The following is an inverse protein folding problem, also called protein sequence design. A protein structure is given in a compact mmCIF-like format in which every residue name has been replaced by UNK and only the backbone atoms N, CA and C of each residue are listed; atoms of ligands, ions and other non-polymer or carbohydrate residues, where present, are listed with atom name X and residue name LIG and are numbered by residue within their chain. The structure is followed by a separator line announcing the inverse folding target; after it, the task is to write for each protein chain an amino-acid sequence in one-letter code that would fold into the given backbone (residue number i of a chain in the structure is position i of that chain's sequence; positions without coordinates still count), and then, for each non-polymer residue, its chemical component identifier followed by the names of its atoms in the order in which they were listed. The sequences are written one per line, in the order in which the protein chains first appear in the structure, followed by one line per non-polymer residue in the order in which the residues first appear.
data_IF_421831197103
#
_entry.id   IF_421831197103
#
_cell.length_a   1.000
_cell.length_b   1.000
_cell.length_c   1.000
_cell.angle_alpha   90.00
_cell.angle_beta   90.00
_cell.angle_gamma   90.00
#
_symmetry.space_group_name_H-M   'P 1'
#
loop_
_entity.id
_entity.type
_entity.pdbx_description
1 polymer ?
#
# COMPACT_ATOMS: atom_id res chain seq x y z
N UNK A 1 -1.28 -1.32 2.39
CA UNK A 1 -0.32 -0.51 1.15
C UNK A 1 -0.55 -1.43 0.39
N UNK A 2 -0.36 -2.59 0.45
CA UNK A 2 -0.48 -3.59 -0.88
C UNK A 2 -2.00 -4.30 -1.10
N UNK A 3 -2.54 -3.77 -1.60
CA UNK A 3 -3.63 -3.83 -2.17
C UNK A 3 -3.52 -5.13 -3.56
N UNK A 4 -4.21 -6.14 -3.95
CA UNK A 4 -4.06 -7.00 -4.78
C UNK A 4 -3.73 -6.17 -6.08
N UNK A 5 -2.98 -6.28 -7.49
CA UNK A 5 -2.60 -5.49 -8.37
C UNK A 5 -3.90 -5.61 -9.08
N UNK A 6 -5.04 -6.17 -8.87
CA UNK A 6 -5.97 -6.19 -9.64
C UNK A 6 -7.16 -5.12 -9.06
N UNK A 7 -6.57 -4.70 -7.90
CA UNK A 7 -7.68 -3.63 -7.32
C UNK A 7 -7.42 -2.56 -7.61
N UNK A 8 -5.90 -2.12 -7.87
CA UNK A 8 -5.49 -1.19 -8.14
C UNK A 8 -5.40 -0.53 -9.80
N UNK A 9 -5.09 -1.73 -10.38
CA UNK A 9 -5.47 -1.24 -12.31
C UNK A 9 -6.75 -1.67 -12.59
N UNK A 10 -7.79 -2.17 -12.06
CA UNK A 10 -9.51 -2.50 -12.43
C UNK A 10 -9.79 -1.44 -11.81
N UNK A 11 -10.69 -0.78 -12.50
CA UNK A 11 -11.69 0.11 -11.90
C UNK A 11 -12.73 -0.98 -11.27
N UNK A 12 -13.16 -0.79 -10.31
CA UNK A 12 -14.21 -1.06 -9.81
C UNK A 12 -15.11 -0.91 -9.83
N UNK A 13 -16.05 -0.16 -10.24
CA UNK A 13 -17.21 0.02 -10.90
C UNK A 13 -17.69 -0.88 -12.37
N UNK A 14 -16.63 -0.55 -13.20
CA UNK A 14 -16.65 -1.01 -14.42
C UNK A 14 -16.22 -2.59 -14.65
N UNK A 15 -15.28 -3.13 -13.65
CA UNK A 15 -14.22 -4.01 -13.61
C UNK A 15 -13.28 -4.08 -14.74
N UNK A 16 -13.12 -3.35 -15.70
CA UNK A 16 -12.33 -2.84 -16.99
C UNK A 16 -10.77 -2.24 -16.30
N UNK A 17 -9.89 -2.70 -17.17
CA UNK A 17 -8.69 -1.95 -16.98
C UNK A 17 -8.59 -0.56 -17.43
N UNK A 18 -7.96 0.48 -16.62
CA UNK A 18 -8.21 1.90 -16.65
C UNK A 18 -7.28 1.85 -18.34
N UNK A 19 -7.75 2.58 -18.97
CA UNK A 19 -7.21 3.14 -20.13
C UNK A 19 -6.74 4.58 -20.41
N UNK A 20 -6.23 5.29 -21.45
CA UNK A 20 -5.93 6.68 -21.75
C UNK A 20 -6.95 7.82 -21.43
N UNK A 21 -6.71 8.64 -20.60
CA UNK A 21 -7.92 9.60 -19.96
C UNK A 21 -8.43 8.96 -19.27
N UNK A 22 -8.05 8.43 -18.43
CA UNK A 22 -9.02 7.48 -17.18
C UNK A 22 -8.22 8.34 -16.31
N UNK A 23 -9.35 9.06 -15.12
CA UNK A 23 -8.78 9.42 -13.75
C UNK A 23 -8.83 7.99 -12.69
N UNK A 24 -7.31 7.66 -12.90
CA UNK A 24 -7.12 6.41 -11.62
C UNK A 24 -7.43 7.39 -10.01
N UNK A 25 -8.27 7.02 -9.28
CA UNK A 25 -8.28 7.81 -7.73
C UNK A 25 -7.48 6.36 -6.97
N UNK A 26 -6.55 6.97 -5.69
CA UNK A 26 -5.65 6.20 -5.24
C UNK A 26 -6.14 6.51 -3.50
N UNK A 27 -7.02 6.21 -2.91
CA UNK A 27 -7.49 6.94 -1.66
C UNK A 27 -6.85 6.03 -0.32
N UNK A 28 -6.44 4.77 -0.53
CA UNK A 28 -5.47 4.33 -0.01
C UNK A 28 -3.92 4.65 0.29
N UNK A 29 -3.65 5.09 -0.90
CA UNK A 29 -2.16 5.26 -1.43
C UNK A 29 -1.96 6.95 -0.71
N UNK A 30 -3.48 7.52 -1.28
CA UNK A 30 -3.40 9.38 -0.60
C UNK A 30 -3.40 9.37 0.71
N UNK A 31 -4.10 8.52 1.88
CA UNK A 31 -3.90 8.73 2.88
C UNK A 31 -2.25 7.76 3.71
N UNK A 32 -1.57 6.89 2.86
CA UNK A 32 -0.59 6.58 2.89
C UNK A 32 0.77 7.68 3.22
N UNK A 33 0.64 8.44 2.67
CA UNK A 33 1.16 9.55 1.57
C UNK A 33 1.30 10.66 2.74
N UNK A 34 -0.28 10.93 3.00
CA UNK A 34 -0.64 12.21 4.16
C UNK A 34 -0.25 11.41 5.78
N UNK A 35 -0.12 10.09 6.12
CA UNK A 35 0.32 9.57 6.92
C UNK A 35 1.94 9.60 7.46
N UNK A 36 2.85 9.93 6.38
CA UNK A 36 3.98 10.03 6.20
C UNK A 36 4.53 12.01 5.92
N UNK A 37 3.75 12.64 5.56
CA UNK A 37 3.71 13.79 5.30
C UNK A 37 3.44 14.11 7.08
N UNK A 38 2.98 13.80 7.31
CA UNK A 38 2.58 14.21 8.89
C UNK A 38 3.21 13.70 10.20
N UNK A 39 4.44 13.38 9.56
CA UNK A 39 4.91 11.88 10.82
C UNK A 39 6.07 12.90 11.14
N UNK A 40 6.30 12.96 12.66
CA UNK A 40 7.31 13.51 13.28
C UNK A 40 8.30 13.17 12.97
N UNK A 41 8.58 11.46 12.39
CA UNK A 41 9.91 10.80 11.84
C UNK A 41 8.97 9.99 10.82
N UNK A 42 9.07 10.02 9.65
CA UNK A 42 8.66 9.12 8.46
C UNK A 42 8.96 8.09 8.31
N UNK A 43 10.70 8.19 8.73
CA UNK A 43 11.28 6.69 8.23
C UNK A 43 11.03 5.58 9.36
N UNK A 44 11.09 6.53 10.70
CA UNK A 44 10.66 5.15 12.13
C UNK A 44 8.85 4.84 11.70
N UNK A 45 8.49 5.93 10.90
CA UNK A 45 6.94 5.18 11.08
C UNK A 45 6.51 4.32 9.67
N UNK A 46 7.37 4.45 8.51
CA UNK A 46 7.45 3.19 7.60
C UNK A 46 8.12 2.50 7.74
N UNK A 47 9.25 2.22 8.44
CA UNK A 47 10.08 0.91 8.43
C UNK A 47 9.91 0.09 9.51
N UNK A 48 9.63 1.16 10.63
CA UNK A 48 9.75 0.02 12.05
C UNK A 48 8.29 0.47 12.75
N UNK A 49 7.26 0.90 12.33
CA UNK A 49 5.75 1.71 13.32
C UNK A 49 4.79 0.47 12.45
N UNK A 50 3.37 1.61 12.80
CA UNK A 50 2.26 0.14 12.29
C UNK A 50 2.39 0.46 11.24
N UNK A 51 2.78 0.84 10.10
CA UNK A 51 3.02 0.68 8.71
C UNK A 51 3.41 -0.66 8.13
N UNK A 52 4.93 -0.70 8.82
CA UNK A 52 5.75 -2.01 8.68
C UNK A 52 5.34 -3.50 9.14
N UNK A 53 4.30 -3.34 9.81
CA UNK A 53 3.82 -4.61 10.70
C UNK A 53 2.82 -4.72 9.52
N UNK A 54 2.03 -3.53 9.21
CA UNK A 54 0.84 -3.89 7.90
C UNK A 54 1.22 -4.28 6.90
N UNK A 55 2.97 -4.12 6.22
CA UNK A 55 3.69 -4.75 5.14
C UNK A 55 3.80 -5.60 5.44
N UNK A 56 4.39 -5.87 6.84
CA UNK A 56 5.27 -7.46 6.78
C UNK A 56 3.67 -8.42 6.81
N UNK A 57 2.51 -8.19 7.21
CA UNK A 57 1.35 -8.88 6.63
C UNK A 57 1.15 -9.07 5.99
N UNK A 58 0.72 -8.22 4.95
CA UNK A 58 -0.04 -8.63 3.85
C UNK A 58 1.30 -8.97 2.84
N UNK A 59 2.62 -8.82 3.02
CA UNK A 59 3.53 -9.66 2.40
C UNK A 59 3.51 -11.32 2.84
N UNK A 60 3.36 -11.38 4.41
CA UNK A 60 3.27 -12.93 4.63
C UNK A 60 1.83 -13.99 3.79
N UNK A 61 0.96 -13.06 4.20
CA UNK A 61 -0.43 -13.63 3.68
C UNK A 61 -0.45 -13.89 2.16
N UNK A 62 0.62 -13.28 1.58
CA UNK A 62 0.23 -13.41 -0.04
C UNK A 62 1.50 -14.29 -1.02
N UNK A 63 2.06 -14.77 0.34
CA UNK A 63 3.29 -16.00 0.24
C UNK A 63 4.17 -15.84 -0.09
N UNK A 64 5.24 -14.64 0.49
CA UNK A 64 6.49 -14.66 0.16
C UNK A 64 7.08 -14.57 1.56
N UNK A 65 7.77 -15.48 2.05
CA UNK A 65 7.89 -15.80 3.13
C UNK A 65 9.16 -15.40 4.13
N UNK A 66 9.90 -13.54 3.35
CA UNK A 66 11.12 -13.33 3.52
C UNK A 66 10.80 -12.00 3.87
N UNK A 67 9.97 -11.73 4.65
CA UNK A 67 9.87 -9.90 4.90
C UNK A 67 9.44 -9.93 6.30
N UNK A 68 10.70 -10.57 7.04
CA UNK A 68 10.65 -10.42 8.46
C UNK A 68 11.74 -9.23 9.27
N UNK A 69 11.29 -8.28 10.13
CA UNK A 69 12.38 -7.96 11.03
C UNK A 69 13.53 -8.17 11.23
N UNK A 70 14.53 -7.87 10.75
CA UNK A 70 15.50 -7.91 10.93
C UNK A 70 16.34 -7.19 13.16
N UNK A 71 16.04 -7.99 13.84
CA UNK A 71 16.09 -7.51 15.27
C UNK A 71 17.50 -6.42 15.20
#
# INVERSE_FOLDING_TARGET
MFCNSREIFVDRATGRVYEEGDIMKRERYGFTLQLIANATDPVELFYKGGMAQTIAGEITENGKKYVTRSL
#
